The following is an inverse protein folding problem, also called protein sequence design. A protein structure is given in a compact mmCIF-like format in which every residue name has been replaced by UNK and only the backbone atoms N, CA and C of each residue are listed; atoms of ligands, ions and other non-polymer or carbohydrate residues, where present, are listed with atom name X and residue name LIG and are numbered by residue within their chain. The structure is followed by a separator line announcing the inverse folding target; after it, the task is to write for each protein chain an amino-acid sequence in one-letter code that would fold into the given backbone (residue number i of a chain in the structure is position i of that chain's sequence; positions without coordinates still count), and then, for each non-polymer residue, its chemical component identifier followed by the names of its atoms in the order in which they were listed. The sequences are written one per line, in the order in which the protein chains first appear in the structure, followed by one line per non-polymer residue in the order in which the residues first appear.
data_IF_279577674991
#
_entry.id   IF_279577674991
#
_cell.length_a   1.000
_cell.length_b   1.000
_cell.length_c   1.000
_cell.angle_alpha   90.00
_cell.angle_beta   90.00
_cell.angle_gamma   90.00
#
_symmetry.space_group_name_H-M   'P 1'
#
loop_
_entity.id
_entity.type
_entity.pdbx_description
1 polymer ?
#
# COMPACT_ATOMS: atom_id res chain seq x y z
N UNK A 1 24.48 -6.20 -31.40
CA UNK A 1 23.75 -7.05 -30.27
C UNK A 1 23.78 -8.56 -30.94
N UNK A 2 24.78 -9.45 -30.42
CA UNK A 2 24.37 -10.86 -31.25
C UNK A 2 23.66 -11.66 -30.51
N UNK A 3 22.38 -12.58 -31.00
CA UNK A 3 21.40 -13.28 -30.80
C UNK A 3 22.01 -14.03 -29.05
N UNK A 4 22.90 -14.51 -29.32
CA UNK A 4 23.46 -15.53 -28.30
C UNK A 4 23.40 -14.59 -26.98
N UNK A 5 23.64 -13.20 -26.83
CA UNK A 5 23.85 -12.06 -26.07
C UNK A 5 22.47 -12.04 -25.33
N UNK A 6 21.50 -12.22 -26.22
CA UNK A 6 20.14 -11.92 -25.91
C UNK A 6 19.57 -12.76 -25.04
N UNK A 7 19.91 -14.04 -25.52
CA UNK A 7 19.37 -15.38 -25.07
C UNK A 7 20.13 -15.75 -23.39
N UNK A 8 21.31 -15.24 -23.40
CA UNK A 8 21.94 -15.02 -22.08
C UNK A 8 21.05 -14.12 -21.01
N UNK A 9 20.90 -12.76 -21.64
CA UNK A 9 19.78 -11.78 -20.90
C UNK A 9 18.62 -12.51 -20.47
N UNK A 10 18.11 -13.16 -21.11
CA UNK A 10 16.87 -13.60 -20.89
C UNK A 10 16.63 -14.76 -19.98
N UNK A 11 17.43 -16.03 -20.07
CA UNK A 11 17.83 -16.48 -19.18
C UNK A 11 18.01 -15.90 -17.66
N UNK A 12 18.91 -14.99 -17.77
CA UNK A 12 19.06 -14.60 -16.78
C UNK A 12 17.96 -13.51 -16.05
N UNK A 13 17.18 -12.94 -16.62
CA UNK A 13 16.06 -12.06 -16.29
C UNK A 13 14.98 -13.21 -15.84
N UNK A 14 14.42 -14.74 -16.69
CA UNK A 14 14.07 -15.03 -16.06
C UNK A 14 14.26 -16.38 -14.42
N UNK A 15 15.15 -16.67 -14.29
CA UNK A 15 15.63 -17.06 -13.65
C UNK A 15 15.97 -16.20 -12.04
N UNK A 16 16.25 -15.05 -12.33
CA UNK A 16 16.29 -14.39 -10.98
C UNK A 16 14.55 -13.14 -10.27
N UNK A 17 13.66 -13.52 -11.64
CA UNK A 17 12.31 -12.39 -11.39
C UNK A 17 12.01 -13.00 -10.38
N UNK A 18 11.87 -11.62 -9.22
CA UNK A 18 10.65 -11.90 -8.30
C UNK A 18 9.71 -10.69 -8.58
N UNK A 19 8.56 -11.12 -7.92
CA UNK A 19 7.41 -9.88 -7.92
C UNK A 19 7.25 -10.22 -6.37
N UNK A 20 6.73 -8.56 -5.64
CA UNK A 20 6.01 -8.37 -4.47
C UNK A 20 4.87 -7.33 -4.37
N UNK A 21 4.44 -7.80 -3.75
CA UNK A 21 3.47 -6.61 -2.74
C UNK A 21 3.71 -5.77 -1.65
N UNK A 22 4.82 -5.30 -1.40
CA UNK A 22 4.47 -4.18 -0.14
C UNK A 22 3.44 -3.89 0.76
N UNK A 23 3.05 -3.82 1.75
CA UNK A 23 2.17 -2.97 2.39
C UNK A 23 2.47 -2.83 4.24
N UNK A 24 2.74 -1.41 4.15
CA UNK A 24 2.44 -0.87 5.45
C UNK A 24 1.75 0.02 5.79
N UNK A 25 1.35 -0.29 7.39
CA UNK A 25 0.29 0.89 7.76
C UNK A 25 1.42 1.03 9.00
N UNK A 26 1.58 2.41 9.27
CA UNK A 26 2.00 3.50 10.45
C UNK A 26 0.61 4.13 11.24
N UNK A 27 0.20 3.42 12.25
CA UNK A 27 -0.40 4.46 13.49
C UNK A 27 0.35 4.69 14.37
N UNK A 28 0.77 6.59 14.55
CA UNK A 28 1.54 6.78 15.06
C UNK A 28 0.11 8.06 16.46
N UNK A 29 0.50 7.74 18.03
CA UNK A 29 -0.55 8.91 18.34
C UNK A 29 0.40 9.35 19.54
N UNK A 30 0.28 10.02 20.68
CA UNK A 30 1.28 10.45 21.43
C UNK A 30 -0.01 10.25 22.62
N UNK A 31 -1.51 9.80 22.31
CA UNK A 31 -1.82 9.26 23.72
C UNK A 31 -2.58 7.62 23.46
N UNK A 32 -3.24 7.03 24.50
CA UNK A 32 -3.84 5.81 24.36
C UNK A 32 -4.68 6.23 23.56
N UNK A 33 -4.98 5.24 22.58
CA UNK A 33 -6.95 5.66 22.01
C UNK A 33 -7.77 4.22 22.58
N UNK A 34 -8.74 4.72 23.22
CA UNK A 34 -9.37 3.51 23.73
C UNK A 34 -10.54 2.70 23.21
N UNK A 35 -11.04 1.82 22.96
CA UNK A 35 -12.03 1.48 21.83
C UNK A 35 -11.89 1.26 20.42
N UNK A 36 -10.37 1.19 20.06
CA UNK A 36 -10.30 1.59 18.31
C UNK A 36 -10.69 0.90 17.26
N UNK A 37 -11.70 1.42 16.19
CA UNK A 37 -11.87 0.94 15.54
C UNK A 37 -11.21 1.94 14.11
N UNK A 38 -10.45 1.30 13.51
CA UNK A 38 -9.85 1.62 11.76
C UNK A 38 -10.65 1.05 10.75
N UNK A 39 -10.84 1.25 10.11
CA UNK A 39 -10.96 0.94 8.72
C UNK A 39 -9.91 1.27 7.11
N UNK A 40 -9.05 0.83 6.87
CA UNK A 40 -8.20 1.38 6.10
C UNK A 40 -8.06 1.12 4.70
N UNK A 41 -7.83 1.50 3.83
CA UNK A 41 -7.56 1.23 2.11
C UNK A 41 -6.88 -0.14 2.05
N UNK A 42 -7.05 -0.64 1.18
CA UNK A 42 -6.47 -1.89 1.28
C UNK A 42 -5.61 -2.21 -0.05
N UNK A 43 -4.78 -2.70 -0.50
CA UNK A 43 -4.79 -3.46 -2.30
C UNK A 43 -5.24 -4.41 -2.75
N UNK A 44 -6.27 -4.21 -3.05
CA UNK A 44 -7.28 -4.73 -4.13
C UNK A 44 -7.46 -4.86 -5.28
N UNK A 45 -7.44 -5.85 -6.14
CA UNK A 45 -8.19 -6.35 -7.41
C UNK A 45 -9.01 -7.23 -7.33
N UNK A 46 -10.20 -7.21 -8.22
CA UNK A 46 -10.98 -8.11 -8.20
C UNK A 46 -12.08 -8.21 -7.61
N UNK A 47 -12.15 -7.32 -6.28
CA UNK A 47 -12.65 -7.38 -5.23
C UNK A 47 -12.06 -8.28 -3.78
N UNK A 48 -10.78 -8.54 -3.83
CA UNK A 48 -9.96 -9.72 -3.20
C UNK A 48 -8.78 -8.80 -2.74
N UNK A 49 -7.99 -9.26 -2.04
CA UNK A 49 -6.48 -8.68 -1.61
C UNK A 49 -5.69 -9.91 -0.60
N UNK A 50 -5.13 -10.14 -1.80
CA UNK A 50 -3.91 -11.50 -1.13
C UNK A 50 -3.26 -10.51 -0.03
N UNK A 51 -3.09 -9.13 0.08
CA UNK A 51 -2.35 -8.67 0.83
C UNK A 51 -3.29 -8.66 2.70
N UNK A 52 -4.34 -8.33 2.25
CA UNK A 52 -5.63 -8.38 3.31
C UNK A 52 -4.84 -9.59 4.12
N UNK A 53 -5.50 -10.97 2.90
CA UNK A 53 -5.49 -11.85 4.25
C UNK A 53 -4.29 -12.64 4.50
N UNK A 54 -2.92 -12.58 4.07
CA UNK A 54 -1.77 -12.66 4.72
C UNK A 54 -1.63 -11.57 6.01
N UNK A 55 -2.32 -10.78 6.22
CA UNK A 55 -2.42 -9.98 7.52
C UNK A 55 -3.62 -10.97 8.75
N UNK A 56 -4.39 -11.20 7.89
CA UNK A 56 -5.17 -11.99 8.80
C UNK A 56 -4.69 -13.50 9.26
N UNK A 57 -3.93 -14.36 8.60
CA UNK A 57 -3.32 -15.18 8.68
C UNK A 57 -1.67 -15.38 9.93
N UNK A 58 -1.28 -14.17 9.01
CA UNK A 58 0.47 -13.67 10.51
C UNK A 58 -0.02 -13.15 10.95
N UNK A 59 -1.15 -12.09 11.33
CA UNK A 59 -1.46 -11.09 12.38
C UNK A 59 -0.38 -10.02 12.69
N UNK A 60 1.12 -10.03 12.17
CA UNK A 60 1.67 -9.09 12.28
C UNK A 60 2.07 -7.90 13.53
N UNK A 61 1.24 -8.62 14.55
CA UNK A 61 0.84 -7.92 16.03
C UNK A 61 2.31 -8.21 17.15
N UNK A 62 3.50 -8.65 16.67
CA UNK A 62 4.48 -9.46 17.93
C UNK A 62 4.52 -8.32 18.91
N UNK A 63 4.40 -6.69 18.54
CA UNK A 63 5.08 -5.95 19.33
C UNK A 63 3.37 -5.40 20.44
N UNK A 64 1.84 -5.55 19.71
CA UNK A 64 0.89 -5.38 20.53
C UNK A 64 0.16 -6.51 19.80
N UNK A 65 -0.10 -7.85 20.72
CA UNK A 65 -1.23 -9.09 20.48
C UNK A 65 -2.87 -8.97 20.36
N UNK A 66 -2.69 -7.48 20.96
CA UNK A 66 -3.89 -6.86 21.33
C UNK A 66 -5.07 -6.86 20.33
N UNK A 67 -4.11 -6.27 19.11
CA UNK A 67 -4.76 -5.87 18.21
C UNK A 67 -5.53 -7.04 16.76
N UNK A 68 -6.73 -6.88 16.85
CA UNK A 68 -7.10 -7.64 15.95
C UNK A 68 -7.97 -7.24 14.37
N UNK A 69 -7.39 -8.01 13.49
CA UNK A 69 -7.55 -7.94 12.53
C UNK A 69 -8.48 -8.24 11.60
N UNK A 70 -9.42 -8.07 10.79
CA UNK A 70 -10.34 -8.36 10.10
C UNK A 70 -10.73 -7.85 8.18
N UNK A 71 -10.71 -8.42 7.38
CA UNK A 71 -11.42 -7.98 6.42
C UNK A 71 -12.55 -7.50 6.05
N UNK A 72 -13.43 -6.23 5.75
CA UNK A 72 -14.93 -5.90 5.89
C UNK A 72 -15.29 -5.17 4.69
N UNK A 73 -16.26 -5.65 4.27
CA UNK A 73 -16.81 -4.55 3.09
C UNK A 73 -17.25 -3.27 4.00
N UNK A 74 -17.68 -2.36 2.91
CA UNK A 74 -18.27 -1.01 3.37
C UNK A 74 -18.69 -0.26 2.37
N UNK A 75 -19.73 0.65 2.84
CA UNK A 75 -20.11 1.53 1.83
C UNK A 75 -19.07 2.11 0.67
N UNK A 76 -17.57 1.74 0.99
CA UNK A 76 -16.69 2.30 0.68
C UNK A 76 -15.93 1.30 -0.30
N UNK A 77 -16.59 0.05 -0.26
CA UNK A 77 -15.44 -1.12 -0.52
C UNK A 77 -15.08 -2.49 0.20
N UNK A 78 -13.96 -3.07 -0.22
CA UNK A 78 -13.23 -4.09 0.70
C UNK A 78 -11.88 -3.46 1.36
N UNK A 79 -12.20 -3.18 2.77
CA UNK A 79 -10.90 -2.17 3.88
C UNK A 79 -10.53 -3.33 4.58
N UNK A 80 -9.09 -3.00 5.07
CA UNK A 80 -8.81 -3.31 6.42
C UNK A 80 -9.40 -2.77 8.08
N UNK A 81 -9.82 -3.85 8.67
CA UNK A 81 -10.56 -3.63 9.44
C UNK A 81 -9.23 -3.92 10.90
N UNK A 82 -9.29 -2.61 11.68
CA UNK A 82 -7.88 -2.73 12.91
C UNK A 82 -9.09 -2.36 13.74
N UNK A 83 -8.92 -3.68 14.94
CA UNK A 83 -9.12 -3.00 16.26
C UNK A 83 -8.05 -3.12 17.72
N UNK A 84 -8.41 -2.54 18.12
CA UNK A 84 -7.73 -2.67 20.15
C UNK A 84 -8.58 -1.91 20.88
N UNK A 85 -8.97 -2.31 21.99
CA UNK A 85 -9.18 -1.73 23.44
C UNK A 85 -8.79 -0.61 24.25
N UNK A 86 -7.45 -0.04 23.88
CA UNK A 86 -6.24 0.21 24.44
C UNK A 86 -5.10 0.29 23.46
N UNK A 87 -5.33 1.32 21.89
CA UNK A 87 -4.35 1.16 21.24
C UNK A 87 -3.01 2.11 21.24
N UNK A 88 -2.11 1.33 21.09
CA UNK A 88 -0.95 2.50 20.99
C UNK A 88 -0.48 2.85 19.44
N UNK A 89 0.42 3.08 19.62
CA UNK A 89 1.54 3.43 17.80
C UNK A 89 1.59 2.14 17.29
N UNK A 90 1.35 1.72 16.29
CA UNK A 90 1.67 0.40 15.96
C UNK A 90 1.99 0.90 14.49
N UNK A 91 3.54 0.05 14.45
CA UNK A 91 3.58 -0.19 12.75
C UNK A 91 3.67 -1.73 11.99
N UNK A 92 2.66 -2.08 11.30
CA UNK A 92 2.24 -3.13 10.55
C UNK A 92 2.85 -3.17 9.42
N UNK A 93 3.58 -4.15 8.83
CA UNK A 93 4.18 -4.40 7.63
C UNK A 93 4.20 -5.90 7.02
N UNK A 94 3.90 -5.71 5.79
CA UNK A 94 3.62 -7.48 4.59
C UNK A 94 4.28 -7.28 3.44
N UNK A 95 4.70 -8.33 3.50
CA UNK A 95 5.39 -8.53 1.71
C UNK A 95 4.73 -9.86 1.30
N UNK A 96 3.71 -9.50 0.15
CA UNK A 96 3.11 -10.87 -0.34
C UNK A 96 3.91 -11.11 -1.88
N UNK A 97 4.70 -12.36 -1.92
CA UNK A 97 5.00 -12.59 -3.19
C UNK A 97 3.78 -12.72 -4.17
N UNK A 98 4.26 -12.21 -5.37
CA UNK A 98 3.35 -12.65 -6.59
C UNK A 98 3.79 -13.66 -7.55
N UNK A 99 2.93 -15.19 -7.69
CA UNK A 99 3.03 -15.78 -8.62
C UNK A 99 3.38 -15.28 -10.50
N UNK A 100 3.23 -14.21 -10.37
CA UNK A 100 3.30 -13.34 -11.81
C UNK A 100 3.65 -12.03 -11.97
N UNK A 101 4.41 -11.32 -12.64
CA UNK A 101 4.73 -10.17 -13.23
C UNK A 101 3.53 -9.41 -13.43
N UNK A 102 3.76 -8.12 -12.04
CA UNK A 102 3.32 -7.10 -11.60
C UNK A 102 3.82 -5.86 -12.95
N UNK A 103 2.49 -5.20 -13.64
CA UNK A 103 2.15 -4.62 -14.40
C UNK A 103 2.65 -2.89 -13.68
N UNK A 104 3.68 -3.07 -13.49
CA UNK A 104 4.26 -1.43 -12.64
C UNK A 104 3.86 -0.06 -13.93
N UNK A 105 3.76 0.01 -14.75
CA UNK A 105 3.43 0.85 -15.85
C UNK A 105 1.67 1.28 -15.81
N UNK A 106 0.90 0.25 -15.69
CA UNK A 106 -0.39 0.72 -15.95
C UNK A 106 -0.84 -0.15 -14.57
N UNK A 107 -0.87 -0.01 -13.09
CA UNK A 107 -1.43 -0.92 -12.64
C UNK A 107 -3.02 -1.16 -12.04
N UNK A 108 -3.58 0.28 -12.18
CA UNK A 108 -5.06 0.57 -11.97
C UNK A 108 -6.09 -0.59 -12.97
N UNK A 109 -5.40 -0.87 -13.57
CA UNK A 109 -6.34 -2.07 -14.45
C UNK A 109 -6.34 -3.30 -14.23
N UNK A 110 -5.03 -3.91 -13.58
CA UNK A 110 -4.97 -5.43 -13.55
C UNK A 110 -4.01 -5.71 -12.74
N UNK A 111 -3.64 -4.51 -11.45
CA UNK A 111 -2.94 -5.02 -10.57
C UNK A 111 -3.65 -4.61 -8.81
N UNK A 112 -3.29 -4.75 -7.82
CA UNK A 112 -3.85 -4.92 -6.49
C UNK A 112 -3.44 -3.03 -6.05
N UNK A 113 -4.32 -2.18 -6.44
CA UNK A 113 -4.18 -0.91 -6.01
C UNK A 113 -4.64 -0.08 -4.26
N UNK A 114 -4.55 0.73 -4.14
CA UNK A 114 -5.34 1.05 -2.77
C UNK A 114 -6.29 1.43 -3.08
N UNK A 115 -7.63 0.41 -2.74
CA UNK A 115 -8.97 1.03 -2.82
C UNK A 115 -9.38 1.63 -1.18
N UNK A 116 -10.57 2.70 -1.77
CA UNK A 116 -11.22 2.87 -2.79
C UNK A 116 -10.70 4.43 -3.46
N UNK A 117 -11.03 4.35 -4.70
CA UNK A 117 -10.53 5.77 -5.34
C UNK A 117 -11.26 6.61 -5.96
N UNK A 118 -11.66 8.19 -5.29
CA UNK A 118 -12.41 8.67 -6.05
C UNK A 118 -11.45 10.05 -6.46
N UNK A 119 -12.49 10.48 -7.45
CA UNK A 119 -11.85 12.01 -7.93
C UNK A 119 -10.07 11.65 -8.49
N UNK A 120 -10.21 10.53 -9.06
CA UNK A 120 -8.82 10.15 -9.69
C UNK A 120 -8.10 10.95 -10.84
N UNK A 121 -6.86 11.87 -10.87
CA UNK A 121 -6.93 12.83 -11.95
C UNK A 121 -5.16 12.41 -11.90
N UNK A 122 -4.93 12.68 -13.57
CA UNK A 122 -3.22 12.65 -13.76
C UNK A 122 -2.91 14.24 -13.25
N UNK A 123 -2.06 13.88 -12.54
CA UNK A 123 -0.71 14.85 -12.19
C UNK A 123 0.23 15.04 -13.11
N UNK A 124 -0.21 15.64 -14.51
CA UNK A 124 0.99 15.94 -15.36
C UNK A 124 1.71 17.32 -14.70
N UNK A 125 1.81 17.87 -13.51
CA UNK A 125 3.15 18.89 -13.52
C UNK A 125 3.82 18.38 -12.26
N UNK A 126 3.69 17.22 -12.00
CA UNK A 126 4.24 16.15 -10.67
C UNK A 126 6.13 16.80 -10.90
N UNK A 127 6.70 17.88 -10.36
CA UNK A 127 8.09 17.60 -10.48
C UNK A 127 8.70 16.53 -10.15
N UNK A 128 8.27 15.49 -10.02
CA UNK A 128 8.83 14.42 -8.98
C UNK A 128 9.08 13.37 -10.27
N UNK A 129 9.22 13.72 -11.28
CA UNK A 129 9.27 12.51 -12.58
C UNK A 129 10.70 11.88 -12.00
N UNK A 130 10.33 10.58 -11.22
CA UNK A 130 11.30 9.66 -10.66
C UNK A 130 12.03 8.89 -11.54
N UNK A 131 11.44 8.45 -13.05
CA UNK A 131 12.23 8.16 -14.10
C UNK A 131 11.30 8.55 -15.54
N UNK A 132 11.44 8.68 -16.55
CA UNK A 132 11.12 9.31 -18.04
C UNK A 132 9.68 8.69 -18.07
N UNK A 133 9.29 7.46 -17.26
CA UNK A 133 8.17 6.52 -17.76
C UNK A 133 7.55 6.42 -16.62
N UNK A 134 7.39 7.40 -15.73
CA UNK A 134 6.95 7.35 -14.38
C UNK A 134 6.06 8.47 -14.45
N UNK A 135 4.67 8.28 -14.05
CA UNK A 135 2.86 9.21 -14.41
C UNK A 135 2.52 8.75 -12.97
N UNK A 136 2.16 10.34 -12.46
CA UNK A 136 1.72 10.94 -11.45
C UNK A 136 0.17 10.89 -11.11
N UNK A 137 -0.39 10.39 -10.38
CA UNK A 137 -1.84 10.44 -10.02
C UNK A 137 -2.49 10.62 -8.48
N UNK A 138 -3.05 11.86 -8.81
CA UNK A 138 -3.36 12.18 -7.08
C UNK A 138 -4.88 11.57 -7.25
N UNK A 139 -5.64 11.29 -5.96
CA UNK A 139 -6.54 10.94 -5.79
C UNK A 139 -7.21 11.20 -3.88
N UNK A 140 -8.29 11.04 -3.98
CA UNK A 140 -9.23 11.51 -3.07
C UNK A 140 -9.77 9.91 -2.33
N UNK A 141 -9.24 9.27 -0.48
CA UNK A 141 -9.91 7.99 -1.07
C UNK A 141 -10.63 7.74 0.76
N UNK A 142 -10.63 6.67 2.01
CA UNK A 142 -11.71 7.41 2.26
C UNK A 142 -11.01 5.78 3.73
N UNK A 143 -10.92 7.15 5.01
CA UNK A 143 -10.48 6.22 6.65
C UNK A 143 -11.43 6.55 6.99
N UNK A 144 -11.63 5.32 7.68
CA UNK A 144 -13.20 5.31 9.18
C UNK A 144 -11.98 5.43 10.44
N UNK A 145 -12.36 5.88 11.15
CA UNK A 145 -11.92 6.02 12.77
C UNK A 145 -12.65 6.44 14.06
N UNK A 146 -13.00 5.64 14.35
CA UNK A 146 -13.67 5.59 16.08
C UNK A 146 -12.50 5.01 16.83
N UNK A 147 -12.37 6.36 17.76
CA UNK A 147 -11.40 6.13 19.65
C UNK A 147 -12.12 7.13 19.90
N UNK A 148 -11.65 6.74 21.39
CA UNK A 148 -11.55 7.96 22.73
C UNK A 148 -10.43 8.19 23.03
N UNK A 149 -10.07 9.36 23.18
CA UNK A 149 -8.46 9.93 23.83
C UNK A 149 -8.86 11.15 24.32
N UNK A 150 -7.72 11.83 24.93
CA UNK A 150 -7.47 12.97 25.08
C UNK A 150 -8.05 14.37 23.96
N UNK A 151 -8.52 15.15 24.49
CA UNK A 151 -8.97 16.63 22.92
C UNK A 151 -7.61 16.58 22.57
N UNK A 152 -6.70 17.10 22.93
CA UNK A 152 -5.14 17.41 22.78
C UNK A 152 -4.71 16.28 22.00
N UNK A 153 -4.90 15.26 21.80
CA UNK A 153 -4.29 13.83 21.46
C UNK A 153 -4.16 14.42 19.82
N UNK A 154 -2.67 13.48 19.15
CA UNK A 154 -2.50 13.97 17.76
C UNK A 154 -2.68 12.29 17.50
N UNK A 155 -3.01 12.00 16.55
CA UNK A 155 -2.91 10.46 15.85
C UNK A 155 -3.04 10.60 14.10
N UNK A 156 -1.38 10.17 13.75
CA UNK A 156 -1.10 9.85 12.24
C UNK A 156 -1.50 8.82 11.98
N UNK A 157 -2.25 8.71 10.75
CA UNK A 157 -2.01 7.36 10.08
C UNK A 157 -1.58 7.39 8.73
N UNK A 158 -0.70 6.76 8.39
CA UNK A 158 -0.27 6.81 7.33
C UNK A 158 -0.04 4.96 6.64
N UNK A 159 -0.28 4.94 5.59
CA UNK A 159 -0.19 3.60 4.60
C UNK A 159 0.97 3.73 3.17
N UNK A 160 1.48 3.33 2.80
CA UNK A 160 2.24 3.08 2.22
C UNK A 160 1.83 1.40 1.37
N UNK A 161 1.84 1.26 0.06
CA UNK A 161 1.94 0.34 -0.61
C UNK A 161 2.63 0.29 -1.79
N UNK A 162 3.51 -1.12 -2.50
CA UNK A 162 4.30 -0.81 -3.46
C UNK A 162 4.23 -1.92 -4.00
N UNK A 163 3.95 -2.22 -5.54
CA UNK A 163 3.79 -3.34 -6.45
C UNK A 163 5.49 -3.33 -6.92
N UNK A 164 6.30 -4.18 -6.99
CA UNK A 164 7.70 -4.26 -7.23
C UNK A 164 8.12 -5.73 -8.16
N UNK A 165 8.77 -5.73 -9.37
CA UNK A 165 9.32 -6.40 -9.79
C UNK A 165 11.28 -5.96 -9.77
N UNK A 166 11.75 -7.30 -9.07
CA UNK A 166 13.43 -7.13 -9.37
C UNK A 166 13.94 -8.12 -10.25
N UNK A 167 14.69 -7.93 -10.62
CA UNK A 167 15.80 -9.61 -11.74
C UNK A 167 17.31 -9.14 -11.58
N UNK A 168 17.91 -9.47 -11.98
CA UNK A 168 19.55 -9.83 -12.23
C UNK A 168 19.92 -9.83 -13.48
N UNK A 169 20.86 -8.87 -13.84
CA UNK A 169 21.12 -8.80 -15.15
C UNK A 169 22.32 -7.91 -15.35
N UNK A 170 23.76 -8.63 -15.00
CA UNK A 170 24.66 -7.71 -14.69
C UNK A 170 24.50 -6.35 -12.97
N UNK A 171 23.69 -6.15 -12.88
CA UNK A 171 23.06 -5.57 -11.61
C UNK A 171 21.76 -5.71 -11.81
N UNK A 172 21.30 -5.43 -10.07
CA UNK A 172 19.89 -5.85 -9.81
C UNK A 172 18.99 -4.44 -10.17
N UNK A 173 18.31 -4.90 -11.12
CA UNK A 173 17.39 -4.31 -11.62
C UNK A 173 15.59 -4.19 -10.98
N UNK A 174 15.22 -3.24 -11.04
CA UNK A 174 13.71 -3.04 -11.03
C UNK A 174 12.95 -2.53 -11.59
N UNK A 175 11.64 -2.32 -11.43
CA UNK A 175 10.41 -1.51 -11.80
C UNK A 175 9.24 -1.47 -10.54
N UNK A 176 8.63 -0.59 -10.53
CA UNK A 176 7.41 -0.47 -9.07
C UNK A 176 6.68 0.12 -9.21
N UNK A 177 5.39 0.50 -8.89
CA UNK A 177 4.98 1.45 -8.78
C UNK A 177 4.31 1.46 -7.30
N UNK A 178 4.02 2.79 -6.51
CA UNK A 178 3.96 2.82 -4.93
C UNK A 178 2.26 4.01 -4.94
N UNK A 179 1.90 3.17 -3.68
CA UNK A 179 0.91 4.55 -3.41
C UNK A 179 1.36 5.07 -1.82
N UNK A 180 1.11 6.34 -1.59
CA UNK A 180 1.18 6.49 -0.47
C UNK A 180 -0.38 7.30 0.53
N UNK A 181 -0.53 7.25 1.60
CA UNK A 181 -1.27 8.27 2.53
C UNK A 181 -0.50 8.66 3.36
N UNK A 182 -1.49 9.58 3.96
CA UNK A 182 -1.19 10.77 5.36
C UNK A 182 -2.43 11.13 5.79
N UNK A 183 -2.91 10.62 6.70
CA UNK A 183 -3.73 11.57 7.85
C UNK A 183 -3.79 11.85 8.98
N UNK A 184 -3.64 13.46 9.36
CA UNK A 184 -3.90 13.60 10.81
C UNK A 184 -4.64 13.97 11.18
N UNK A 185 -5.61 13.12 13.08
CA UNK A 185 -6.55 12.99 14.00
C UNK A 185 -6.23 13.91 14.93
N UNK A 186 -7.29 14.59 15.35
CA UNK A 186 -6.77 14.96 16.74
C UNK A 186 -8.64 15.06 17.27
N UNK A 187 -7.58 14.59 19.00
CA UNK A 187 -9.07 14.35 19.89
C UNK A 187 -9.45 12.67 19.69
N UNK A 188 -10.35 12.32 20.25
CA UNK A 188 -11.51 11.68 19.53
C UNK A 188 -11.87 11.85 18.06
N UNK A 189 -12.32 10.32 17.74
CA UNK A 189 -12.86 10.15 16.27
C UNK A 189 -14.24 9.32 16.51
N UNK A 190 -14.66 9.90 15.39
CA UNK A 190 -16.44 9.08 15.65
C UNK A 190 -17.28 8.97 14.10
N UNK A 191 -16.24 8.38 12.88
CA UNK A 191 -17.01 8.20 11.57
C UNK A 191 -15.29 8.07 10.82
N UNK A 192 -15.99 8.46 9.05
CA UNK A 192 -15.45 8.68 8.22
C UNK A 192 -14.90 9.75 7.70
N UNK A 193 -13.63 9.45 7.35
CA UNK A 193 -12.80 10.90 7.02
C UNK A 193 -11.91 11.07 5.61
N UNK A 194 -11.85 12.13 4.50
CA UNK A 194 -11.56 12.11 3.92
C UNK A 194 -10.26 12.12 3.82
N UNK A 195 -9.33 11.13 3.13
CA UNK A 195 -7.58 11.26 2.89
C UNK A 195 -6.80 11.16 1.67
N UNK A 196 -5.70 12.30 1.53
CA UNK A 196 -5.50 12.68 -0.13
C UNK A 196 -4.76 10.91 -0.53
N UNK A 197 -4.60 10.48 -1.62
CA UNK A 197 -3.51 9.68 -1.79
C UNK A 197 -3.18 10.15 -2.91
N UNK A 198 -1.85 9.23 -3.52
CA UNK A 198 -1.07 9.59 -4.43
C UNK A 198 -0.69 8.30 -4.98
N UNK A 199 -0.45 8.05 -6.69
CA UNK A 199 0.10 6.83 -7.19
C UNK A 199 0.89 7.05 -7.77
N UNK A 200 2.33 6.45 -7.85
CA UNK A 200 2.97 7.09 -8.83
C UNK A 200 3.56 5.37 -9.63
N UNK A 201 3.39 5.55 -10.87
CA UNK A 201 3.45 4.39 -11.72
C UNK A 201 4.80 4.33 -12.14
N UNK A 202 5.16 3.30 -13.18
CA UNK A 202 6.44 3.33 -14.19
C UNK A 202 7.85 3.97 -13.60
N UNK A 203 8.23 3.61 -12.07
CA UNK A 203 9.59 3.78 -11.87
C UNK A 203 10.30 2.20 -12.35
N UNK A 204 11.66 2.79 -12.26
CA UNK A 204 12.91 1.78 -12.63
C UNK A 204 12.98 1.39 -14.04
N UNK A 205 12.80 0.33 -14.25
CA UNK A 205 13.89 0.05 -15.69
C UNK A 205 12.75 -0.98 -16.05
N UNK A 206 12.42 -0.15 -17.48
CA UNK A 206 11.55 -1.35 -18.50
C UNK A 206 12.07 -1.61 -19.76
N UNK A 207 13.33 -1.21 -19.95
CA UNK A 207 14.36 -1.65 -21.13
C UNK A 207 15.24 -2.48 -20.62
N UNK A 208 15.19 -4.28 -20.84
CA UNK A 208 15.98 -5.30 -20.80
C UNK A 208 16.95 -5.58 -21.53
#
# INVERSE_FOLDING_TARGET
MSLWWQDQKQKMYDSSLRSSYDYNVRLTTDSTLSNATLYLPLPVINNTSSVGMDIIEHHFNSHDPSWEYSIVDTEHGLMLSMKNEKARSIDLSTMVLSDQTIDTMNPLSNEMVLMPKYNLTHNVNASGAYSRTSEQFDYESRVYASYETSSNANTSISIYMTGHNEWWIGGWQYNSYWENMEIKLSGSQDGWTTVNGQLVTGEGTYKI
#
